data_IF_410371198797
#
_entry.id   IF_410371198797
#
_cell.length_a   1.000
_cell.length_b   1.000
_cell.length_c   1.000
_cell.angle_alpha   90.00
_cell.angle_beta   90.00
_cell.angle_gamma   90.00
#
_symmetry.space_group_name_H-M   'P 1'
#
loop_
_entity.id
_entity.type
_entity.pdbx_description
1 polymer ?
#
# COMPACT_ATOMS: atom_id res chain seq x y z
N UNK A 1 22.45 14.73 6.66
CA UNK A 1 22.78 14.01 7.69
C UNK A 1 23.65 12.49 6.73
N UNK A 2 24.80 12.42 6.76
CA UNK A 2 25.01 11.04 5.97
C UNK A 2 25.07 9.62 6.73
N UNK A 3 24.42 8.68 5.76
CA UNK A 3 24.55 8.16 6.08
C UNK A 3 25.79 6.55 6.65
N UNK A 4 25.63 5.97 7.71
CA UNK A 4 27.46 5.24 8.04
C UNK A 4 27.21 4.14 7.47
N UNK A 5 26.94 3.57 5.76
CA UNK A 5 27.35 2.86 5.29
C UNK A 5 26.46 1.29 5.76
N UNK A 6 25.88 1.15 6.92
CA UNK A 6 25.31 -0.48 7.71
C UNK A 6 24.27 -0.48 7.96
N UNK A 7 22.96 0.63 8.44
CA UNK A 7 21.91 0.93 9.03
C UNK A 7 20.81 2.59 8.64
N UNK A 8 21.56 2.95 8.22
CA UNK A 8 20.85 3.89 7.58
C UNK A 8 20.16 4.07 6.30
N UNK A 9 19.85 2.66 5.71
CA UNK A 9 19.66 2.70 4.33
C UNK A 9 18.21 2.85 4.16
N UNK A 10 17.30 3.88 3.66
CA UNK A 10 15.40 3.70 3.70
C UNK A 10 15.08 2.52 3.41
N UNK A 11 14.94 1.49 4.06
CA UNK A 11 14.92 0.04 4.52
C UNK A 11 13.31 -0.01 3.75
N UNK A 12 13.00 0.10 2.24
CA UNK A 12 11.85 -0.15 1.80
C UNK A 12 11.14 -1.75 1.81
N UNK A 13 10.14 -2.36 1.80
CA UNK A 13 9.12 -3.03 1.95
C UNK A 13 8.58 -3.51 1.01
N UNK A 14 8.56 -4.75 0.25
CA UNK A 14 7.95 -5.19 -0.93
C UNK A 14 7.18 -6.46 -0.53
N UNK A 15 5.54 -5.98 -0.32
CA UNK A 15 4.82 -6.94 0.20
C UNK A 15 3.32 -7.65 -0.84
N UNK A 16 3.28 -8.84 -1.17
CA UNK A 16 2.35 -9.10 -1.94
C UNK A 16 1.16 -10.21 -1.33
N UNK A 17 0.08 -10.52 -1.40
CA UNK A 17 -0.92 -11.58 -1.33
C UNK A 17 -1.15 -11.80 -2.18
N UNK A 18 -1.70 -13.19 -2.69
CA UNK A 18 -2.77 -13.63 -4.17
C UNK A 18 -3.51 -14.25 -3.19
N UNK A 19 -4.89 -14.18 -4.06
CA UNK A 19 -6.12 -14.57 -3.46
C UNK A 19 -6.67 -15.52 -4.32
N UNK A 20 -5.84 -16.51 -4.91
CA UNK A 20 -6.11 -17.15 -5.99
C UNK A 20 -7.10 -18.38 -5.52
N UNK A 21 -7.06 -18.93 -4.43
CA UNK A 21 -7.76 -20.28 -3.64
C UNK A 21 -8.61 -19.74 -3.14
N UNK A 22 -8.60 -18.38 -2.36
CA UNK A 22 -9.55 -17.95 -1.60
C UNK A 22 -9.78 -16.57 -1.65
N UNK A 23 -10.14 -16.03 -2.94
CA UNK A 23 -11.21 -15.35 -3.53
C UNK A 23 -11.54 -13.89 -2.65
N UNK A 24 -11.58 -13.15 -2.82
CA UNK A 24 -12.41 -12.01 -2.18
C UNK A 24 -13.32 -11.57 -3.10
N UNK A 25 -15.05 -12.27 -3.21
CA UNK A 25 -16.06 -11.98 -3.76
C UNK A 25 -16.47 -10.60 -3.24
N UNK A 26 -17.61 -10.00 -4.01
CA UNK A 26 -18.47 -8.49 -3.74
C UNK A 26 -19.63 -8.85 -4.59
N UNK A 27 -20.29 -8.47 -4.47
CA UNK A 27 -22.15 -8.41 -5.09
C UNK A 27 -22.10 -6.91 -5.93
N UNK A 28 -22.21 -5.75 -4.98
CA UNK A 28 -21.75 -4.74 -5.15
C UNK A 28 -20.96 -4.02 -5.34
N UNK A 29 -19.88 -3.38 -4.04
CA UNK A 29 -19.16 -2.30 -4.02
C UNK A 29 -17.94 -3.32 -3.09
N UNK A 30 -16.62 -3.05 -3.28
CA UNK A 30 -15.52 -3.28 -2.82
C UNK A 30 -14.64 -2.33 -2.38
N UNK A 31 -14.39 -1.88 -1.16
CA UNK A 31 -13.31 -1.03 -0.85
C UNK A 31 -12.54 -1.67 0.31
N UNK A 32 -11.01 -1.58 -0.24
CA UNK A 32 -10.07 -2.29 0.52
C UNK A 32 -9.58 -0.90 1.18
N UNK A 33 -9.15 -0.88 2.32
CA UNK A 33 -8.12 0.04 2.90
C UNK A 33 -6.51 -0.80 3.93
N UNK A 34 -5.87 -0.14 3.97
CA UNK A 34 -4.25 -0.28 4.21
C UNK A 34 -3.74 0.63 5.14
N UNK A 35 -3.65 0.21 6.70
CA UNK A 35 -3.11 0.95 7.85
C UNK A 35 -1.99 0.87 8.18
N UNK A 36 -1.22 1.92 8.40
CA UNK A 36 0.39 1.63 8.28
C UNK A 36 0.15 2.28 9.85
N UNK A 37 0.67 0.83 10.24
CA UNK A 37 1.04 0.78 12.26
C UNK A 37 2.28 -0.29 12.40
N UNK A 38 2.75 0.72 12.83
CA UNK A 38 3.71 0.62 14.31
C UNK A 38 3.20 0.12 15.50
N UNK A 39 4.60 -0.51 16.29
CA UNK A 39 4.91 -0.46 17.45
C UNK A 39 5.76 0.58 18.30
N UNK A 40 4.82 0.78 19.62
CA UNK A 40 5.40 2.00 20.59
C UNK A 40 6.32 0.82 21.59
N UNK A 41 7.72 1.53 22.03
CA UNK A 41 8.20 0.35 22.90
C UNK A 41 7.75 -0.32 24.03
N UNK A 42 6.60 0.22 24.61
CA UNK A 42 5.60 -0.67 25.24
C UNK A 42 4.03 -1.04 24.90
N UNK A 43 4.58 -2.07 23.81
CA UNK A 43 3.55 -2.63 23.13
C UNK A 43 2.30 -1.82 22.72
N UNK A 44 2.01 -0.18 22.93
CA UNK A 44 0.82 0.67 22.20
C UNK A 44 1.25 0.47 20.41
N UNK A 45 -0.13 0.52 19.97
CA UNK A 45 0.10 0.91 18.56
C UNK A 45 0.52 2.37 18.17
N UNK A 46 1.65 2.42 17.08
CA UNK A 46 1.75 3.56 17.15
C UNK A 46 1.41 3.97 15.73
N UNK A 47 0.32 4.70 15.40
CA UNK A 47 -0.18 5.14 13.59
C UNK A 47 1.05 5.49 12.98
N UNK A 48 1.42 5.31 12.01
CA UNK A 48 2.51 5.51 11.21
C UNK A 48 1.93 6.36 9.88
N UNK A 49 2.49 6.71 9.50
CA UNK A 49 2.76 7.88 7.74
C UNK A 49 3.88 7.56 7.23
N UNK A 50 3.69 6.37 6.82
CA UNK A 50 4.72 5.69 5.31
C UNK A 50 4.13 6.23 3.76
N UNK A 51 5.06 6.29 3.05
CA UNK A 51 4.51 6.33 1.58
C UNK A 51 5.27 4.98 1.19
N UNK A 52 3.58 5.13 1.38
CA UNK A 52 3.08 3.54 0.39
C UNK A 52 2.15 3.58 -0.79
N UNK A 53 2.71 3.02 -1.71
CA UNK A 53 2.71 2.66 -3.05
C UNK A 53 1.87 1.08 -3.03
N UNK A 54 0.76 0.78 -3.75
CA UNK A 54 -0.27 -0.19 -3.80
C UNK A 54 -0.85 -0.45 -5.15
N UNK A 55 -0.97 -1.92 -5.28
CA UNK A 55 -1.18 -2.15 -7.12
C UNK A 55 -2.01 -3.49 -6.59
N UNK A 56 -3.76 -3.25 -6.99
CA UNK A 56 -4.78 -4.58 -6.89
C UNK A 56 -4.90 -5.21 -8.36
N UNK A 57 -5.46 -6.02 -8.51
CA UNK A 57 -5.93 -6.70 -9.75
C UNK A 57 -7.23 -7.43 -8.89
N UNK A 58 -8.42 -7.54 -9.91
CA UNK A 58 -9.45 -7.93 -9.50
C UNK A 58 -10.56 -8.45 -10.96
N UNK A 59 -11.17 -8.86 -10.91
CA UNK A 59 -12.42 -9.10 -11.82
C UNK A 59 -13.35 -8.67 -11.64
N UNK A 60 -14.25 -7.80 -12.79
CA UNK A 60 -15.39 -7.41 -12.13
C UNK A 60 -16.57 -7.52 -13.43
N UNK A 61 -17.81 -7.86 -13.24
CA UNK A 61 -18.56 -7.73 -14.57
C UNK A 61 -18.45 -6.23 -14.90
N UNK A 62 -18.89 -5.83 -16.69
CA UNK A 62 -19.13 -4.61 -17.17
C UNK A 62 -20.56 -4.20 -16.85
N UNK A 63 -20.39 -3.11 -16.96
CA UNK A 63 -19.57 -2.07 -17.01
C UNK A 63 -19.01 -1.99 -15.86
N UNK A 64 -17.14 -1.05 -16.65
CA UNK A 64 -16.25 -0.91 -15.75
C UNK A 64 -16.41 1.16 -15.58
N UNK A 65 -15.86 1.36 -14.46
CA UNK A 65 -15.98 2.37 -13.66
C UNK A 65 -14.49 3.11 -14.46
N UNK A 66 -14.68 4.39 -14.98
CA UNK A 66 -13.21 5.38 -15.81
C UNK A 66 -12.54 5.35 -14.49
N UNK A 67 -11.01 4.63 -14.44
CA UNK A 67 -10.07 5.58 -13.86
C UNK A 67 -9.88 7.08 -13.67
N UNK A 68 -9.54 7.91 -12.97
CA UNK A 68 -8.95 8.90 -12.62
C UNK A 68 -7.32 8.90 -13.46
N UNK A 69 -7.10 9.62 -13.67
CA UNK A 69 -5.33 9.86 -14.21
C UNK A 69 -4.22 9.63 -13.60
N UNK A 70 -3.66 9.03 -14.37
CA UNK A 70 -2.21 8.51 -12.80
C UNK A 70 -1.56 10.00 -12.50
N UNK A 71 -1.21 10.47 -11.18
CA UNK A 71 -0.80 11.36 -10.74
C UNK A 71 0.55 11.42 -11.47
N UNK A 72 0.81 12.84 -11.68
CA UNK A 72 2.25 13.15 -12.78
C UNK A 72 3.79 12.98 -11.77
N UNK A 73 4.69 13.26 -12.40
CA UNK A 73 6.27 12.24 -12.03
C UNK A 73 6.33 13.14 -10.15
N UNK A 74 5.94 13.78 -10.16
CA UNK A 74 6.51 14.93 -8.87
C UNK A 74 5.43 14.81 -8.03
N UNK A 75 4.34 14.17 -8.32
CA UNK A 75 3.16 13.67 -7.14
C UNK A 75 3.48 12.17 -6.83
N UNK A 76 4.32 11.95 -7.47
CA UNK A 76 5.20 9.85 -7.07
C UNK A 76 6.33 10.34 -6.35
N UNK A 77 6.55 11.26 -6.33
CA UNK A 77 7.92 10.97 -5.97
C UNK A 77 8.20 10.82 -4.21
N UNK A 78 9.12 9.66 -3.64
CA UNK A 78 9.33 9.51 -2.30
C UNK A 78 10.65 10.01 -1.65
N UNK A 79 9.95 10.96 -0.93
CA UNK A 79 10.82 11.90 0.16
C UNK A 79 11.58 11.43 1.10
#
# INVERSE_FOLDING_TARGET
MQPDGLYRSQQRFGMYRWHIMDPIRFDEDLKVTIQALGWMPDGRYLSRRDDIASTAFWYQAEPHASFGPIPGSDELEVV
#
